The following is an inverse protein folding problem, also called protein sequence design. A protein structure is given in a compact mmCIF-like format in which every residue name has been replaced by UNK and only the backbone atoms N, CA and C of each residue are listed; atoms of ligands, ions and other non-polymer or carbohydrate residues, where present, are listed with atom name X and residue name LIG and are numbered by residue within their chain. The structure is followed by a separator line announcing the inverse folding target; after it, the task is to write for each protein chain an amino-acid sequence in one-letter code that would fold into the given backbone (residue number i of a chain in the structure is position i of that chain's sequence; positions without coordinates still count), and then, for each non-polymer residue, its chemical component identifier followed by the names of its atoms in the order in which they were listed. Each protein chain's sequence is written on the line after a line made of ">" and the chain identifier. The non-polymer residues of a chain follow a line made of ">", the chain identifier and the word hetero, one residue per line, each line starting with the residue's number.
data_IF_272140446071
#
_entry.id   IF_272140446071
#
_cell.length_a   1.000
_cell.length_b   1.000
_cell.length_c   1.000
_cell.angle_alpha   90.00
_cell.angle_beta   90.00
_cell.angle_gamma   90.00
#
_symmetry.space_group_name_H-M   'P 1'
#
loop_
_entity.id
_entity.type
_entity.pdbx_description
1 polymer ?
#
# COMPACT_ATOMS: atom_id res chain seq x y z
N UNK A 1 -17.70 16.82 -34.75
CA UNK A 1 -18.64 16.03 -33.72
C UNK A 1 -17.67 16.71 -32.68
N UNK A 2 -18.77 17.36 -31.46
CA UNK A 2 -18.03 17.75 -30.38
C UNK A 2 -18.11 16.95 -29.48
N UNK A 3 -17.06 16.51 -28.47
CA UNK A 3 -17.01 15.59 -27.39
C UNK A 3 -17.88 16.33 -26.41
N UNK A 4 -19.01 15.94 -26.71
CA UNK A 4 -19.81 16.68 -25.53
C UNK A 4 -19.39 16.14 -24.09
N UNK A 5 -19.12 16.72 -22.87
CA UNK A 5 -18.19 16.48 -21.95
C UNK A 5 -19.74 16.28 -20.99
N UNK A 6 -19.17 14.53 -20.74
CA UNK A 6 -20.46 13.57 -20.07
C UNK A 6 -20.49 14.31 -18.98
N UNK A 7 -21.02 14.85 -18.31
CA UNK A 7 -21.14 15.54 -16.38
C UNK A 7 -21.93 13.94 -15.86
N UNK A 8 -20.93 13.72 -15.13
CA UNK A 8 -21.41 12.73 -13.57
C UNK A 8 -22.70 13.41 -12.98
N UNK A 9 -23.35 13.12 -13.18
CA UNK A 9 -24.65 13.55 -12.40
C UNK A 9 -24.89 12.86 -11.26
N UNK A 10 -25.05 13.85 -9.85
CA UNK A 10 -24.78 13.01 -8.35
C UNK A 10 -25.20 13.85 -7.51
N UNK A 11 -25.62 13.42 -5.95
CA UNK A 11 -25.97 14.29 -5.20
C UNK A 11 -25.08 14.86 -4.63
N UNK A 12 -23.28 13.85 -4.81
CA UNK A 12 -22.23 14.76 -4.49
C UNK A 12 -20.97 13.25 -4.85
N UNK A 13 -19.98 14.09 -5.09
CA UNK A 13 -18.78 13.50 -5.64
C UNK A 13 -17.64 13.82 -4.22
N UNK A 14 -16.60 13.25 -3.68
CA UNK A 14 -15.31 13.46 -3.34
C UNK A 14 -14.23 12.63 -3.92
N UNK A 15 -13.23 13.21 -4.03
CA UNK A 15 -11.76 12.46 -4.53
C UNK A 15 -11.40 12.61 -3.44
N UNK A 16 -10.62 11.44 -2.71
CA UNK A 16 -9.43 11.65 -1.65
C UNK A 16 -8.27 10.99 -2.07
N UNK A 17 -7.06 11.28 -1.65
CA UNK A 17 -5.40 10.13 -2.22
C UNK A 17 -5.16 9.69 -0.83
N UNK A 18 -4.43 8.52 -1.07
CA UNK A 18 -3.83 8.16 0.81
C UNK A 18 -1.99 7.86 -0.40
N UNK A 19 -1.31 7.60 0.50
CA UNK A 19 -0.02 7.22 0.07
C UNK A 19 0.51 6.38 0.98
N UNK A 20 1.29 5.32 0.65
CA UNK A 20 2.56 4.57 1.43
C UNK A 20 3.47 3.80 0.69
N UNK A 21 4.81 4.57 1.61
CA UNK A 21 4.89 5.43 2.95
C UNK A 21 4.37 6.76 2.73
N UNK A 22 3.70 7.50 4.03
CA UNK A 22 2.99 8.57 3.72
C UNK A 22 4.36 9.53 3.47
N UNK A 23 5.26 10.09 3.05
CA UNK A 23 6.31 10.69 2.38
C UNK A 23 6.06 11.35 1.10
N UNK A 24 7.21 12.20 1.21
CA UNK A 24 7.90 13.09 -0.33
C UNK A 24 9.02 12.62 -0.67
N UNK A 25 9.62 11.83 0.46
CA UNK A 25 11.22 11.19 -0.77
C UNK A 25 10.83 9.81 -0.95
N UNK A 26 10.98 9.79 -1.73
CA UNK A 26 10.70 7.89 -2.44
C UNK A 26 12.73 7.65 -2.40
N UNK A 27 12.64 6.34 -2.33
CA UNK A 27 14.44 5.27 -2.69
C UNK A 27 14.29 5.11 -4.18
N UNK A 28 14.68 5.22 -4.84
CA UNK A 28 14.90 4.71 -6.45
C UNK A 28 15.34 3.33 -6.18
N UNK A 29 13.84 2.74 -7.06
CA UNK A 29 13.89 1.29 -7.30
C UNK A 29 12.69 0.70 -6.04
N UNK A 30 12.54 1.52 -5.18
CA UNK A 30 11.66 0.96 -4.35
C UNK A 30 10.24 1.76 -4.37
N UNK A 31 8.88 0.78 -4.20
CA UNK A 31 7.75 1.41 -4.48
C UNK A 31 7.07 2.05 -3.45
N UNK A 32 6.01 3.06 -3.94
CA UNK A 32 5.03 3.98 -2.96
C UNK A 32 3.46 3.39 -4.02
N UNK A 33 3.00 3.48 -2.99
CA UNK A 33 1.77 2.89 -3.32
C UNK A 33 0.91 4.13 -3.04
N UNK A 34 0.27 4.35 -4.07
CA UNK A 34 -1.33 5.33 -4.20
C UNK A 34 -2.30 5.09 -3.88
N UNK A 35 -3.01 5.09 -3.04
CA UNK A 35 -4.87 4.82 -3.24
C UNK A 35 -5.45 5.87 -3.30
N UNK A 36 -6.22 5.93 -4.25
CA UNK A 36 -7.07 7.05 -5.27
C UNK A 36 -9.08 6.45 -4.37
N UNK A 37 -9.44 7.10 -3.51
CA UNK A 37 -10.87 6.94 -3.22
C UNK A 37 -11.35 7.98 -3.98
N UNK A 38 -12.64 7.61 -5.13
CA UNK A 38 -13.78 8.13 -5.54
C UNK A 38 -14.86 7.98 -4.53
N UNK A 39 -16.03 8.73 -4.05
CA UNK A 39 -17.14 8.57 -3.41
C UNK A 39 -18.20 8.99 -4.02
N UNK A 40 -19.19 8.27 -4.56
CA UNK A 40 -20.52 9.11 -5.33
C UNK A 40 -21.60 8.49 -4.26
N UNK A 41 -22.43 9.86 -4.30
CA UNK A 41 -23.41 10.31 -3.54
C UNK A 41 -24.73 9.89 -4.70
N UNK A 42 -25.40 8.48 -4.35
CA UNK A 42 -26.45 8.10 -5.36
C UNK A 42 -26.26 7.91 -6.63
N UNK A 43 -24.99 7.19 -6.60
CA UNK A 43 -24.65 6.49 -8.29
C UNK A 43 -23.98 5.23 -7.63
N UNK A 44 -24.49 4.34 -8.65
CA UNK A 44 -23.37 2.96 -8.79
C UNK A 44 -22.18 3.02 -9.04
N UNK A 45 -20.91 2.41 -8.80
CA UNK A 45 -19.58 2.52 -8.73
C UNK A 45 -19.02 2.32 -10.69
N UNK A 46 -20.06 1.94 -11.41
CA UNK A 46 -19.72 1.72 -12.82
C UNK A 46 -20.35 3.02 -12.98
N UNK A 47 -20.74 4.01 -12.26
CA UNK A 47 -21.03 5.48 -13.30
C UNK A 47 -20.03 6.31 -12.93
N UNK A 48 -19.47 5.89 -11.31
CA UNK A 48 -18.08 6.90 -11.14
C UNK A 48 -16.78 6.71 -11.97
N UNK A 49 -16.00 7.76 -13.04
CA UNK A 49 -15.00 7.42 -14.03
C UNK A 49 -14.10 7.06 -13.66
N UNK A 50 -13.08 6.27 -14.01
CA UNK A 50 -11.90 5.97 -14.07
C UNK A 50 -11.02 7.20 -13.89
N UNK A 51 -10.10 6.14 -13.51
CA UNK A 51 -8.77 7.30 -13.12
C UNK A 51 -7.79 6.24 -13.65
N UNK A 52 -7.20 7.37 -14.81
CA UNK A 52 -6.21 6.59 -15.77
C UNK A 52 -4.43 6.44 -15.12
N UNK A 53 -3.93 5.36 -15.29
CA UNK A 53 -2.25 5.43 -14.85
C UNK A 53 -1.74 6.29 -15.36
N UNK A 54 -0.94 7.24 -14.78
CA UNK A 54 -0.15 8.47 -15.09
C UNK A 54 0.82 7.79 -15.89
N UNK A 55 1.65 8.68 -17.09
CA UNK A 55 3.08 8.50 -17.88
C UNK A 55 3.66 9.37 -17.28
N UNK A 56 4.99 9.11 -16.42
CA UNK A 56 6.22 10.20 -16.06
C UNK A 56 7.47 9.42 -16.16
N UNK A 57 7.88 10.44 -16.86
CA UNK A 57 9.65 9.83 -17.29
C UNK A 57 10.16 9.36 -15.97
N UNK A 58 10.65 8.18 -16.06
CA UNK A 58 11.88 7.65 -15.18
C UNK A 58 11.46 7.02 -14.34
N UNK A 59 9.64 7.54 -14.13
CA UNK A 59 9.04 6.43 -13.15
C UNK A 59 7.95 5.38 -13.55
N UNK A 60 8.49 4.10 -13.68
CA UNK A 60 7.50 2.78 -13.93
C UNK A 60 5.83 3.53 -12.57
N UNK A 61 4.59 3.62 -13.32
CA UNK A 61 3.38 3.16 -12.77
C UNK A 61 2.69 2.26 -13.30
N UNK A 62 2.22 1.06 -12.27
CA UNK A 62 1.76 0.04 -12.43
C UNK A 62 0.12 0.14 -11.92
N UNK A 63 -1.33 -0.14 -12.37
CA UNK A 63 -2.50 -0.36 -11.62
C UNK A 63 -2.72 -1.39 -10.71
N UNK A 64 -2.80 -1.56 -9.43
CA UNK A 64 -2.52 -2.68 -8.65
C UNK A 64 -3.97 -3.19 -8.02
N UNK A 65 -4.99 -2.42 -8.98
CA UNK A 65 -6.38 -3.15 -8.54
C UNK A 65 -7.04 -1.91 -8.45
N UNK A 66 -8.71 -2.37 -8.51
CA UNK A 66 -9.79 -1.49 -8.26
C UNK A 66 -10.41 -2.30 -7.19
N UNK A 67 -11.29 -1.60 -6.45
CA UNK A 67 -12.84 -2.38 -5.58
C UNK A 67 -13.72 -1.25 -5.67
N UNK A 68 -14.81 -2.13 -5.53
CA UNK A 68 -16.05 -1.65 -5.20
C UNK A 68 -16.80 -1.55 -4.49
N UNK A 69 -17.13 -0.33 -3.56
CA UNK A 69 -18.18 -0.76 -2.06
C UNK A 69 -19.15 0.02 -2.33
N UNK A 70 -20.70 -0.38 -2.05
CA UNK A 70 -22.07 0.33 -1.63
C UNK A 70 -22.66 -0.07 -0.89
N UNK A 71 -22.90 1.11 -0.39
CA UNK A 71 -24.00 1.23 1.10
C UNK A 71 -24.72 1.71 1.08
N UNK A 72 -26.23 1.47 2.00
CA UNK A 72 -27.14 2.20 1.97
C UNK A 72 -27.01 3.15 3.40
N UNK A 73 -27.18 4.92 3.31
CA UNK A 73 -27.18 5.43 4.92
C UNK A 73 -27.96 6.11 4.59
N UNK A 74 -28.94 6.17 5.58
CA UNK A 74 -29.97 7.40 5.48
C UNK A 74 -30.67 7.81 4.73
N UNK A 75 -31.01 6.56 3.81
CA UNK A 75 -32.22 6.61 2.39
C UNK A 75 -30.88 7.07 1.17
N UNK A 76 -29.66 7.15 1.19
CA UNK A 76 -28.77 7.40 -0.06
C UNK A 76 -28.03 6.44 0.09
N UNK A 77 -27.76 6.13 -1.74
CA UNK A 77 -26.75 5.74 -1.55
C UNK A 77 -25.06 5.89 -2.18
N UNK A 78 -24.31 4.98 -1.00
CA UNK A 78 -23.60 5.92 -1.05
C UNK A 78 -22.05 4.46 -1.85
N UNK A 79 -21.50 4.82 -3.04
CA UNK A 79 -20.61 4.16 -3.65
C UNK A 79 -19.09 4.48 -3.50
N UNK A 80 -18.16 4.00 -3.42
CA UNK A 80 -16.98 4.15 -3.35
C UNK A 80 -16.11 3.25 -4.87
N UNK A 81 -15.23 4.03 -5.07
CA UNK A 81 -14.28 3.21 -6.04
C UNK A 81 -12.84 3.80 -5.61
N UNK A 82 -12.31 2.13 -5.48
CA UNK A 82 -10.99 2.35 -4.70
C UNK A 82 -9.89 1.84 -5.85
N UNK A 83 -9.02 3.12 -6.24
CA UNK A 83 -7.87 3.01 -7.53
C UNK A 83 -6.32 3.03 -6.27
N UNK A 84 -5.63 1.61 -6.44
CA UNK A 84 -4.25 1.41 -5.87
C UNK A 84 -3.67 1.47 -7.34
N UNK A 85 -2.52 2.44 -7.19
CA UNK A 85 -1.58 2.48 -8.16
C UNK A 85 0.27 2.78 -7.40
N UNK A 86 0.72 2.16 -8.39
CA UNK A 86 2.62 1.76 -7.74
C UNK A 86 3.41 2.58 -8.57
N UNK A 87 4.07 3.35 -8.01
CA UNK A 87 5.18 4.00 -8.19
C UNK A 87 6.49 3.42 -8.17
N UNK A 88 7.34 3.45 -9.17
CA UNK A 88 8.63 3.13 -9.13
C UNK A 88 9.60 3.61 -10.03
N UNK A 89 9.60 4.57 -9.09
CA UNK A 89 11.52 5.53 -9.53
C UNK A 89 12.34 4.57 -9.97
N UNK A 90 13.06 5.22 -11.06
CA UNK A 90 14.05 3.74 -11.95
C UNK A 90 15.29 4.81 -11.08
N UNK A 91 15.42 6.48 -11.24
CA UNK A 91 16.38 7.13 -11.38
C UNK A 91 16.64 8.09 -10.15
N UNK A 92 17.73 8.57 -9.59
CA UNK A 92 17.93 9.85 -8.63
C UNK A 92 17.14 11.13 -9.52
N UNK A 93 15.84 11.11 -9.15
CA UNK A 93 15.10 11.95 -9.87
C UNK A 93 14.02 12.83 -9.16
N UNK A 94 13.37 14.32 -9.10
CA UNK A 94 12.43 14.90 -8.74
C UNK A 94 11.10 14.51 -9.68
N UNK A 95 9.66 14.26 -9.15
CA UNK A 95 8.52 13.75 -10.06
C UNK A 95 7.77 14.46 -9.38
N UNK A 96 6.98 14.85 -10.55
CA UNK A 96 5.30 15.32 -9.96
C UNK A 96 4.00 14.50 -9.59
N UNK A 97 2.84 13.95 -9.64
CA UNK A 97 2.24 13.25 -10.13
C UNK A 97 0.98 14.14 -10.60
N UNK A 98 0.40 14.01 -11.80
CA UNK A 98 -0.77 14.88 -12.42
C UNK A 98 -2.13 15.53 -11.56
N UNK A 99 -2.37 16.72 -11.84
CA UNK A 99 -3.84 16.97 -11.31
C UNK A 99 -4.69 15.93 -11.74
N UNK A 100 -6.11 15.34 -10.99
CA UNK A 100 -6.92 15.15 -11.25
C UNK A 100 -8.16 16.14 -11.70
N UNK A 101 -8.87 16.22 -12.47
CA UNK A 101 -9.84 17.00 -12.04
C UNK A 101 -11.01 15.89 -12.66
N UNK A 102 -12.63 16.14 -11.84
CA UNK A 102 -13.56 15.23 -12.31
C UNK A 102 -15.11 16.04 -12.62
N UNK A 103 -15.33 16.65 -13.38
CA UNK A 103 -16.41 17.44 -13.59
C UNK A 103 -17.30 16.41 -13.27
N UNK A 104 -18.35 16.67 -12.41
CA UNK A 104 -20.44 16.50 -12.28
C UNK A 104 -21.03 17.35 -12.25
N UNK A 105 -21.35 16.80 -12.58
CA UNK A 105 -23.09 17.82 -11.88
C UNK A 105 -24.23 17.63 -10.84
N UNK A 106 -24.03 19.00 -9.95
CA UNK A 106 -24.95 18.52 -8.88
C UNK A 106 -26.32 18.61 -9.04
N UNK A 107 -26.75 17.50 -8.78
CA UNK A 107 -27.79 17.36 -8.72
C UNK A 107 -29.51 17.96 -8.00
N UNK A 108 -28.55 18.12 -6.76
CA UNK A 108 -29.06 18.85 -5.32
C UNK A 108 -29.42 20.78 -5.73
N UNK A 109 -28.24 21.01 -5.78
CA UNK A 109 -27.94 22.35 -6.44
C UNK A 109 -28.06 22.94 -7.84
N UNK A 110 -28.13 21.80 -8.75
CA UNK A 110 -28.32 22.28 -10.20
C UNK A 110 -27.84 22.96 -10.63
N UNK A 111 -26.14 22.45 -10.61
CA UNK A 111 -24.98 23.01 -10.91
C UNK A 111 -23.85 22.25 -11.45
N UNK A 112 -22.87 22.31 -12.13
CA UNK A 112 -21.51 21.97 -12.31
C UNK A 112 -20.52 22.10 -11.51
N UNK A 113 -20.00 21.27 -10.72
CA UNK A 113 -19.02 20.89 -9.72
C UNK A 113 -17.64 20.38 -10.35
N UNK A 114 -16.32 20.63 -9.73
CA UNK A 114 -15.22 19.55 -9.68
C UNK A 114 -15.10 19.38 -8.38
N UNK A 115 -14.07 17.80 -8.67
CA UNK A 115 -13.44 17.22 -7.70
C UNK A 115 -12.64 17.15 -8.33
N UNK A 116 -11.56 17.91 -7.15
CA UNK A 116 -9.90 17.10 -7.91
C UNK A 116 -9.02 16.74 -6.41
N UNK A 117 -7.79 16.11 -7.28
CA UNK A 117 -6.82 16.19 -6.40
C UNK A 117 -5.78 17.00 -7.17
N UNK A 118 -4.75 17.68 -5.93
CA UNK A 118 -3.82 17.85 -6.67
C UNK A 118 -2.41 17.50 -7.32
N UNK A 119 -1.50 17.91 -7.65
CA UNK A 119 0.05 17.62 -7.66
C UNK A 119 0.59 17.43 -6.47
N UNK A 120 1.36 16.46 -6.28
CA UNK A 120 2.11 16.28 -5.50
C UNK A 120 3.33 15.09 -6.39
N UNK A 121 4.51 16.47 -5.39
CA UNK A 121 5.77 16.50 -5.84
C UNK A 121 6.50 14.90 -4.55
N UNK A 122 7.38 14.61 -5.84
CA UNK A 122 8.03 14.01 -4.82
C UNK A 122 9.71 13.73 -5.26
N UNK A 123 11.18 13.41 -4.35
CA UNK A 123 11.66 13.30 -4.59
C UNK A 123 12.45 12.25 -4.49
N UNK A 124 12.86 11.49 -5.20
CA UNK A 124 13.40 9.86 -5.47
C UNK A 124 15.13 9.99 -5.54
N UNK A 125 15.61 9.29 -4.75
CA UNK A 125 17.26 9.27 -4.02
C UNK A 125 17.55 7.92 -4.04
N UNK A 126 18.77 7.31 -4.63
CA UNK A 126 19.80 6.34 -3.74
C UNK A 126 20.33 6.53 -2.54
N UNK A 127 19.65 5.21 -1.88
CA UNK A 127 20.27 4.78 -0.63
C UNK A 127 21.67 4.39 -0.78
N UNK A 128 22.45 5.21 -0.71
CA UNK A 128 23.73 5.03 -0.50
C UNK A 128 24.04 4.69 0.97
N UNK A 129 23.95 3.03 0.78
CA UNK A 129 24.46 2.36 2.02
C UNK A 129 25.85 2.45 2.25
N UNK A 130 26.46 3.67 3.06
CA UNK A 130 27.74 4.01 3.18
C UNK A 130 28.01 2.32 4.63
N UNK A 131 27.74 1.63 4.54
CA UNK A 131 28.10 0.33 5.28
C UNK A 131 29.96 0.34 4.99
N UNK A 132 30.96 1.47 5.94
CA UNK A 132 32.14 1.60 5.59
C UNK A 132 32.54 -0.24 6.01
N UNK A 133 33.65 -0.73 4.96
CA UNK A 133 33.87 -1.79 5.31
C UNK A 133 34.65 -1.71 6.54
N UNK A 134 33.87 -2.68 7.41
CA UNK A 134 34.26 -3.19 8.79
C UNK A 134 36.01 -4.08 8.13
N UNK A 135 37.05 -3.32 8.05
CA UNK A 135 38.20 -3.79 7.64
C UNK A 135 38.57 -4.50 9.01
N UNK A 136 38.16 -6.35 8.96
CA UNK A 136 38.62 -7.21 9.96
C UNK A 136 40.43 -7.22 10.60
N UNK A 137 40.50 -6.54 11.43
CA UNK A 137 41.64 -6.62 11.89
C UNK A 137 42.18 -7.90 12.25
N UNK A 138 43.74 -8.33 11.50
CA UNK A 138 44.02 -9.35 11.63
C UNK A 138 43.89 -9.93 13.09
N UNK A 139 43.25 -11.13 13.22
CA UNK A 139 42.60 -11.95 14.89
C UNK A 139 44.71 -12.20 14.52
N UNK A 140 45.34 -11.62 15.67
CA UNK A 140 46.30 -12.79 15.89
C UNK A 140 46.08 -14.26 16.11
N UNK A 141 46.36 -14.67 15.55
CA UNK A 141 46.46 -16.45 15.91
C UNK A 141 47.23 -16.41 17.71
N UNK A 142 46.77 -16.76 18.54
CA UNK A 142 47.04 -17.45 19.49
C UNK A 142 47.10 -18.94 19.50
N UNK A 143 48.17 -19.64 19.33
CA UNK A 143 48.64 -20.56 19.28
C UNK A 143 48.09 -21.70 20.72
N UNK A 144 46.92 -22.67 20.10
CA UNK A 144 46.15 -23.42 21.29
C UNK A 144 47.29 -24.25 22.31
N UNK A 145 47.13 -23.93 23.01
CA UNK A 145 48.25 -24.58 24.45
C UNK A 145 47.54 -25.91 24.69
N UNK A 146 47.78 -26.77 24.72
CA UNK A 146 46.81 -28.18 24.83
C UNK A 146 47.06 -28.41 26.45
N UNK A 147 45.76 -28.50 26.79
CA UNK A 147 45.60 -29.61 28.31
C UNK A 147 44.37 -30.12 28.21
N UNK A 148 44.63 -31.19 28.49
CA UNK A 148 43.53 -32.43 28.37
C UNK A 148 42.48 -31.99 30.00
N UNK A 149 41.27 -33.01 29.61
CA UNK A 149 40.38 -33.19 30.66
C UNK A 149 39.18 -31.77 31.52
N UNK A 150 38.23 -32.40 30.81
CA UNK A 150 36.87 -32.20 31.19
C UNK A 150 35.66 -32.62 30.55
N UNK A 151 35.57 -34.00 30.17
CA UNK A 151 34.55 -34.56 29.76
C UNK A 151 33.90 -35.41 30.69
N UNK A 152 33.34 -34.65 31.62
CA UNK A 152 31.86 -35.54 32.08
C UNK A 152 31.44 -34.88 33.37
N UNK A 153 30.07 -35.25 33.08
CA UNK A 153 28.71 -34.54 33.73
C UNK A 153 28.67 -33.18 33.21
N UNK A 154 27.36 -33.58 32.23
CA UNK A 154 25.92 -32.51 32.33
C UNK A 154 25.08 -33.27 31.36
N UNK A 155 24.24 -34.61 31.18
CA UNK A 155 23.32 -34.94 30.51
C UNK A 155 22.08 -34.44 31.45
N UNK A 156 21.27 -33.54 31.13
CA UNK A 156 19.83 -33.36 31.61
C UNK A 156 18.80 -33.94 30.84
N UNK A 157 18.45 -34.88 31.76
CA UNK A 157 16.67 -35.64 31.61
C UNK A 157 15.86 -34.85 30.96
N UNK A 158 15.84 -35.37 29.45
CA UNK A 158 14.69 -35.57 28.83
C UNK A 158 13.99 -36.06 29.20
N UNK A 159 12.77 -35.80 29.94
CA UNK A 159 12.26 -36.83 30.51
C UNK A 159 10.66 -36.96 30.58
N UNK A 160 9.58 -37.14 29.03
CA UNK A 160 8.68 -37.18 28.97
C UNK A 160 7.57 -36.22 29.95
N UNK A 161 7.33 -35.36 28.56
CA UNK A 161 5.79 -35.19 28.33
C UNK A 161 4.90 -35.35 27.07
N UNK A 162 4.74 -36.64 26.83
CA UNK A 162 3.64 -36.97 25.72
C UNK A 162 3.09 -37.94 26.46
N UNK A 163 1.77 -37.14 26.92
CA UNK A 163 0.45 -38.20 26.93
C UNK A 163 -0.56 -37.65 28.28
N UNK A 164 -1.29 -36.68 27.71
CA UNK A 164 -2.27 -36.21 28.37
C UNK A 164 -3.37 -35.49 27.62
N UNK A 165 -4.01 -35.56 26.28
CA UNK A 165 -4.86 -34.69 25.63
C UNK A 165 -5.35 -35.67 24.74
N UNK A 166 -5.87 -36.81 25.05
CA UNK A 166 -7.17 -37.85 24.34
C UNK A 166 -8.05 -38.28 25.89
N UNK A 167 -8.53 -37.91 26.19
CA UNK A 167 -9.94 -38.07 26.65
C UNK A 167 -10.90 -36.88 26.84
N UNK A 168 -11.55 -36.29 26.13
CA UNK A 168 -12.91 -35.56 26.17
C UNK A 168 -13.48 -35.08 24.50
N UNK A 169 -14.08 -36.57 24.28
CA UNK A 169 -14.85 -36.55 23.08
C UNK A 169 -15.89 -37.48 23.29
N UNK A 170 -16.69 -37.78 23.87
CA UNK A 170 -17.61 -38.62 23.94
C UNK A 170 -19.06 -38.26 24.30
N UNK A 171 -19.98 -38.41 22.99
CA UNK A 171 -21.03 -37.54 22.57
C UNK A 171 -22.22 -38.08 23.46
N UNK A 172 -23.27 -37.30 23.80
CA UNK A 172 -24.30 -36.90 24.75
C UNK A 172 -25.38 -37.09 23.22
N UNK A 173 -25.90 -38.37 22.99
CA UNK A 173 -27.14 -38.62 22.17
C UNK A 173 -28.14 -38.77 23.56
N UNK A 174 -29.19 -38.12 23.33
CA UNK A 174 -30.39 -38.41 23.58
C UNK A 174 -31.21 -37.48 23.42
#
# INVERSE_FOLDING_TARGET
>A
HGTEKEWLPSAGITIEERWEPQTSYAKTGQPLTRTITLTGINNIPEQIPDIPTPVITDVKVYRDGEKNEQQYQNGMLISKKIIKQIFVPEKNIAFTTPVIHLNWWNTISDRPQIASLDERKFMASIVVNNTKPVVASPATQKKPSASNTFWSSLLPKISFIVGVIVALLTPILA
#
